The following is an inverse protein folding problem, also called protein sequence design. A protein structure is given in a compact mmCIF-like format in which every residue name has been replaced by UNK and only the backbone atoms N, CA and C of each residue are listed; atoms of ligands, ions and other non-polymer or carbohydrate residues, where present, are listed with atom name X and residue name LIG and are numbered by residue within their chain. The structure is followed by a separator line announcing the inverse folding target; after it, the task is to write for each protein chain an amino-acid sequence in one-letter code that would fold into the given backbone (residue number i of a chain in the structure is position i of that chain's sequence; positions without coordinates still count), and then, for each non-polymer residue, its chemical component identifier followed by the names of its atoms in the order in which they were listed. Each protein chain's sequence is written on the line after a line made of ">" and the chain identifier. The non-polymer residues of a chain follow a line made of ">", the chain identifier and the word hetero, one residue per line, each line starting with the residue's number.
data_IF_394920156613
#
_entry.id   IF_394920156613
#
_cell.length_a   1.000
_cell.length_b   1.000
_cell.length_c   1.000
_cell.angle_alpha   90.00
_cell.angle_beta   90.00
_cell.angle_gamma   90.00
#
_symmetry.space_group_name_H-M   'P 1'
#
loop_
_entity.id
_entity.type
_entity.pdbx_description
1 polymer ?
#
# COMPACT_ATOMS: atom_id res chain seq x y z
N UNK A 1 -13.62 15.88 10.47
CA UNK A 1 -14.20 16.77 9.95
C UNK A 1 -15.87 16.68 8.89
N UNK A 2 -15.51 15.63 7.56
CA UNK A 2 -16.22 14.71 6.97
C UNK A 2 -17.60 14.16 7.99
N UNK A 3 -17.43 13.12 8.66
CA UNK A 3 -18.74 12.25 9.55
C UNK A 3 -19.43 13.45 10.21
N UNK A 4 -18.52 14.36 10.86
CA UNK A 4 -19.37 15.28 11.37
C UNK A 4 -20.18 15.75 10.98
N UNK A 5 -19.72 16.53 9.62
CA UNK A 5 -20.82 17.45 8.69
C UNK A 5 -21.71 16.40 8.09
N UNK A 6 -21.55 15.04 7.35
CA UNK A 6 -22.33 14.38 7.36
C UNK A 6 -23.48 13.69 8.14
N UNK A 7 -22.84 13.60 9.04
CA UNK A 7 -24.01 12.92 10.14
C UNK A 7 -24.46 14.33 11.19
N UNK A 8 -24.31 15.78 10.37
CA UNK A 8 -24.42 16.97 11.84
C UNK A 8 -24.20 16.45 12.85
N UNK A 9 -23.29 15.79 13.78
CA UNK A 9 -23.37 15.10 14.99
C UNK A 9 -21.68 15.15 15.28
N UNK A 10 -21.51 15.85 16.22
CA UNK A 10 -19.76 15.38 16.53
C UNK A 10 -19.44 14.28 17.25
N UNK A 11 -20.09 13.45 17.41
CA UNK A 11 -19.96 12.12 18.50
C UNK A 11 -19.88 11.46 17.29
N UNK A 12 -20.50 11.13 16.15
CA UNK A 12 -20.28 10.59 14.78
C UNK A 12 -18.76 10.86 13.83
N UNK A 13 -18.66 12.07 14.30
CA UNK A 13 -16.86 12.53 14.20
C UNK A 13 -16.24 11.56 14.98
N UNK A 14 -16.00 11.60 16.01
CA UNK A 14 -15.74 10.72 16.81
C UNK A 14 -15.33 9.43 16.64
N UNK A 15 -16.46 8.82 16.45
CA UNK A 15 -16.34 7.55 16.23
C UNK A 15 -16.04 7.23 14.64
N UNK A 16 -16.17 8.11 13.97
CA UNK A 16 -15.23 7.75 12.78
C UNK A 16 -13.94 7.90 12.91
N UNK A 17 -13.35 8.66 14.02
CA UNK A 17 -11.93 8.69 14.37
C UNK A 17 -11.27 7.40 14.98
N UNK A 18 -12.23 7.26 16.13
CA UNK A 18 -12.12 5.73 17.06
C UNK A 18 -11.78 4.76 15.69
N UNK A 19 -13.04 4.18 15.27
CA UNK A 19 -12.90 3.26 14.08
C UNK A 19 -11.66 3.22 13.64
N UNK A 20 -11.00 4.05 12.38
CA UNK A 20 -10.41 4.67 12.00
C UNK A 20 -9.14 4.13 12.75
N UNK A 21 -8.95 4.31 13.78
CA UNK A 21 -7.33 4.10 14.41
C UNK A 21 -7.54 2.87 15.16
N UNK A 22 -8.48 2.56 15.25
CA UNK A 22 -8.99 0.29 16.09
C UNK A 22 -9.31 -0.29 15.31
N UNK A 23 -9.43 0.05 14.04
CA UNK A 23 -9.39 -0.86 12.73
C UNK A 23 -7.71 -1.83 12.76
N UNK A 24 -7.99 -2.79 12.95
CA UNK A 24 -6.33 -3.51 12.38
C UNK A 24 -6.06 -3.51 11.34
N UNK A 25 -6.40 -2.61 10.43
CA UNK A 25 -6.19 -2.50 8.90
C UNK A 25 -5.17 -1.44 8.86
N UNK A 26 -5.86 -0.18 9.16
CA UNK A 26 -5.23 1.48 9.04
C UNK A 26 -4.47 1.70 9.96
N UNK A 27 -3.89 1.04 11.23
CA UNK A 27 -3.28 1.20 12.09
C UNK A 27 -1.76 0.88 11.96
N UNK A 28 -1.77 -0.52 11.46
CA UNK A 28 -0.73 -0.88 11.14
C UNK A 28 -0.43 -0.26 9.49
N UNK A 29 -0.95 -0.03 8.50
CA UNK A 29 -0.79 0.65 7.12
C UNK A 29 0.27 2.16 7.64
N UNK A 30 0.18 2.93 8.84
CA UNK A 30 0.35 4.02 9.29
C UNK A 30 1.54 3.46 9.59
N UNK A 31 2.17 2.64 10.38
CA UNK A 31 3.48 2.47 11.01
C UNK A 31 4.60 1.52 9.44
N UNK A 32 4.18 1.79 7.82
CA UNK A 32 4.82 1.25 7.13
C UNK A 32 5.01 2.48 6.24
N UNK A 33 6.02 2.30 5.24
CA UNK A 33 6.25 3.50 4.49
C UNK A 33 5.60 2.85 2.84
N UNK A 34 4.32 3.20 2.88
CA UNK A 34 3.39 2.93 1.78
C UNK A 34 2.89 4.16 1.27
N UNK A 35 2.47 3.97 -0.46
CA UNK A 35 1.57 5.07 -0.87
C UNK A 35 -0.19 4.90 -0.13
N UNK A 36 -0.34 3.85 0.37
CA UNK A 36 -1.47 3.88 1.16
C UNK A 36 -2.35 4.56 1.80
N UNK A 37 -1.25 5.23 2.84
CA UNK A 37 -1.50 6.64 3.95
C UNK A 37 -2.09 8.03 3.28
N UNK A 38 -1.42 8.56 1.63
CA UNK A 38 -1.65 9.55 1.19
C UNK A 38 -3.38 9.14 0.47
N UNK A 39 -3.18 8.08 -0.08
CA UNK A 39 -4.46 6.98 -1.22
C UNK A 39 -5.39 7.62 0.04
N UNK A 40 -5.69 7.17 1.05
CA UNK A 40 -6.74 7.33 1.78
C UNK A 40 -7.39 8.59 2.33
N UNK A 41 -5.79 9.49 2.26
CA UNK A 41 -6.53 11.27 3.12
C UNK A 41 -6.83 12.01 1.15
N UNK A 42 -6.50 10.83 0.27
CA UNK A 42 -7.14 11.91 -1.45
C UNK A 42 -8.81 11.36 -1.56
N UNK A 43 -8.44 9.56 -1.00
CA UNK A 43 -10.07 9.43 -1.36
C UNK A 43 -10.75 9.17 0.00
N UNK A 44 -10.72 9.78 1.17
CA UNK A 44 -11.56 10.79 2.16
C UNK A 44 -11.94 11.91 1.84
N UNK A 45 -10.90 12.70 1.23
CA UNK A 45 -11.15 14.01 1.14
C UNK A 45 -12.14 13.99 -0.93
N UNK A 46 -11.70 12.67 -1.82
CA UNK A 46 -12.55 12.75 -2.71
C UNK A 46 -14.10 12.14 -2.59
N UNK A 47 -14.13 11.38 -1.54
CA UNK A 47 -15.63 11.08 -0.98
C UNK A 47 -16.36 12.38 -0.47
N UNK A 48 -15.70 13.26 0.57
CA UNK A 48 -16.28 14.11 1.00
C UNK A 48 -16.77 15.20 0.49
N UNK A 49 -15.96 15.24 -1.41
CA UNK A 49 -16.30 16.14 -1.87
C UNK A 49 -17.58 15.51 -2.89
N UNK A 50 -17.61 14.16 -3.29
CA UNK A 50 -18.52 13.57 -3.56
C UNK A 50 -19.50 13.44 -3.01
N UNK A 51 -19.84 13.87 -2.01
CA UNK A 51 -21.52 13.48 -1.11
C UNK A 51 -21.73 15.07 -0.99
N UNK A 52 -21.04 16.47 -0.77
CA UNK A 52 -21.03 17.67 -0.98
C UNK A 52 -21.35 18.29 -2.19
N UNK A 53 -20.90 17.37 -3.62
CA UNK A 53 -21.46 17.98 -4.67
C UNK A 53 -22.51 17.36 -4.94
N UNK A 54 -22.73 16.61 -4.34
CA UNK A 54 -24.16 15.47 -5.11
C UNK A 54 -25.38 15.60 -3.91
N UNK A 55 -25.24 15.58 -3.10
CA UNK A 55 -26.23 15.73 -1.76
C UNK A 55 -26.58 16.93 -0.97
N UNK A 56 -25.42 17.71 -1.21
CA UNK A 56 -25.47 19.36 -0.64
C UNK A 56 -25.46 20.27 -1.94
N UNK A 57 -25.73 19.78 -3.09
CA UNK A 57 -25.73 20.60 -4.17
C UNK A 57 -24.36 21.45 -4.31
N UNK A 58 -23.22 21.16 -3.87
CA UNK A 58 -21.85 22.66 -3.47
C UNK A 58 -21.43 22.71 -4.93
N UNK A 59 -21.39 23.39 -6.28
CA UNK A 59 -20.93 23.25 -7.17
C UNK A 59 -19.15 23.10 -6.96
N UNK A 60 -19.08 23.87 -6.13
CA UNK A 60 -17.17 23.93 -5.77
C UNK A 60 -16.79 22.96 -5.10
N UNK A 61 -16.92 21.80 -5.41
CA UNK A 61 -16.82 20.22 -4.13
C UNK A 61 -16.74 19.65 -5.61
N UNK A 62 -16.94 20.15 -6.54
CA UNK A 62 -16.58 18.91 -8.27
C UNK A 62 -15.21 19.33 -8.19
N UNK A 63 -14.34 20.45 -8.37
CA UNK A 63 -13.26 20.73 -8.68
C UNK A 63 -12.32 20.14 -7.12
N UNK A 64 -13.08 20.47 -5.98
CA UNK A 64 -12.34 19.46 -4.74
C UNK A 64 -12.45 17.96 -5.20
N UNK A 65 -13.19 17.43 -5.93
CA UNK A 65 -13.24 16.02 -6.11
C UNK A 65 -12.02 15.66 -7.40
N UNK A 66 -11.96 16.34 -7.79
CA UNK A 66 -11.38 16.70 -9.36
C UNK A 66 -9.61 16.55 -8.76
N UNK A 67 -9.56 17.56 -7.66
CA UNK A 67 -8.22 17.81 -7.50
C UNK A 67 -8.02 16.61 -5.98
N UNK A 68 -8.59 16.27 -5.97
CA UNK A 68 -8.68 15.11 -4.74
C UNK A 68 -8.26 13.86 -5.59
N UNK A 69 -8.68 13.57 -6.12
CA UNK A 69 -8.25 12.08 -7.36
C UNK A 69 -7.26 12.64 -8.36
N UNK A 70 -6.62 13.84 -8.48
CA UNK A 70 -5.83 14.24 -9.81
C UNK A 70 -4.21 14.28 -8.32
N UNK A 71 -4.47 14.45 -7.65
CA UNK A 71 -3.20 14.29 -6.50
C UNK A 71 -3.38 12.63 -6.02
N UNK A 72 -4.50 12.65 -5.75
CA UNK A 72 -4.49 10.34 -5.45
C UNK A 72 -3.53 9.98 -6.18
N UNK A 73 -3.94 10.21 -7.74
CA UNK A 73 -3.71 9.69 -8.83
C UNK A 73 -1.58 9.57 -8.69
N UNK A 74 -1.42 10.72 -8.28
CA UNK A 74 -0.36 10.92 -7.92
C UNK A 74 0.84 9.89 -7.07
N UNK A 75 -0.49 9.58 -6.01
CA UNK A 75 0.38 8.26 -5.12
C UNK A 75 0.09 7.22 -5.69
N UNK A 76 -0.80 6.72 -5.47
CA UNK A 76 -1.82 5.22 -6.45
C UNK A 76 -2.82 5.36 -7.54
N UNK A 77 -2.39 4.90 -8.17
CA UNK A 77 -3.38 4.49 -9.32
C UNK A 77 -4.85 4.14 -9.09
N UNK A 78 -5.46 3.34 -7.72
CA UNK A 78 -6.13 2.78 -7.74
C UNK A 78 -7.35 3.87 -7.26
N UNK A 79 -6.97 4.73 -6.85
CA UNK A 79 -7.56 6.37 -6.80
C UNK A 79 -9.08 6.65 -7.76
N UNK A 80 -8.22 5.73 -9.15
CA UNK A 80 -9.15 6.17 -10.30
C UNK A 80 -10.62 5.34 -10.22
N UNK A 81 -10.93 4.11 -9.18
CA UNK A 81 -11.90 3.18 -9.06
C UNK A 81 -13.00 4.43 -8.59
N UNK A 82 -13.16 5.11 -7.48
CA UNK A 82 -13.53 5.89 -7.07
C UNK A 82 -14.33 6.74 -8.30
N UNK A 83 -13.50 7.73 -9.10
CA UNK A 83 -14.25 8.38 -9.95
C UNK A 83 -15.02 7.70 -10.93
N UNK A 84 -14.59 5.97 -11.13
CA UNK A 84 -14.74 5.41 -12.01
C UNK A 84 -16.46 5.15 -12.14
N UNK A 85 -16.70 4.18 -10.85
CA UNK A 85 -17.52 3.95 -10.28
C UNK A 85 -18.70 5.04 -9.74
N UNK A 86 -18.00 6.46 -8.97
CA UNK A 86 -19.25 7.56 -9.26
C UNK A 86 -19.42 7.84 -10.76
N UNK A 87 -19.07 7.97 -12.26
CA UNK A 87 -19.35 8.09 -13.09
C UNK A 87 -20.33 7.22 -13.26
N UNK A 88 -20.11 5.71 -13.52
CA UNK A 88 -20.87 4.47 -13.59
C UNK A 88 -21.76 5.10 -12.76
N UNK A 89 -22.54 5.00 -11.45
CA UNK A 89 -23.67 5.25 -10.56
C UNK A 89 -24.31 6.68 -11.28
N UNK A 90 -23.75 7.71 -11.46
CA UNK A 90 -24.07 8.99 -12.24
C UNK A 90 -25.08 8.47 -13.75
N UNK A 91 -24.05 7.94 -14.74
CA UNK A 91 -24.57 7.26 -16.05
C UNK A 91 -26.07 6.47 -15.71
N UNK A 92 -25.79 5.57 -14.71
CA UNK A 92 -26.87 4.47 -14.36
C UNK A 92 -28.19 5.21 -14.01
N UNK A 93 -28.42 6.76 -13.24
CA UNK A 93 -29.51 7.11 -12.44
C UNK A 93 -29.53 8.08 -13.48
N UNK A 94 -31.32 8.56 -13.81
CA UNK A 94 -31.55 9.21 -14.02
C UNK A 94 -31.39 11.31 -13.98
N UNK A 95 -31.32 10.89 -12.21
CA UNK A 95 -30.32 12.25 -11.77
C UNK A 95 -29.49 12.45 -12.39
N UNK A 96 -28.64 11.22 -11.84
CA UNK A 96 -26.94 11.74 -12.16
C UNK A 96 -26.49 12.26 -13.90
N UNK A 97 -27.30 11.39 -14.49
CA UNK A 97 -27.20 12.10 -16.19
C UNK A 97 -27.82 13.66 -16.29
N UNK A 98 -28.76 13.97 -15.10
CA UNK A 98 -28.41 15.28 -15.19
C UNK A 98 -27.54 16.23 -15.07
N UNK A 99 -26.83 15.54 -13.71
CA UNK A 99 -25.37 16.17 -13.61
C UNK A 99 -24.63 16.63 -14.53
N UNK A 100 -24.45 15.27 -14.94
CA UNK A 100 -23.12 15.22 -16.06
C UNK A 100 -23.51 16.17 -17.20
N UNK A 101 -24.86 17.38 -17.24
CA UNK A 101 -25.74 17.59 -18.51
C UNK A 101 -24.85 19.08 -18.32
N UNK A 102 -24.38 19.41 -16.68
CA UNK A 102 -23.66 20.46 -16.20
C UNK A 102 -22.25 20.50 -16.27
N UNK A 103 -21.53 21.52 -16.88
CA UNK A 103 -20.12 21.65 -16.70
C UNK A 103 -19.26 21.77 -15.56
N UNK A 104 -19.78 20.95 -13.93
CA UNK A 104 -19.02 20.98 -12.93
C UNK A 104 -18.17 20.02 -12.67
N UNK A 105 -18.99 18.94 -12.54
CA UNK A 105 -18.31 17.22 -12.95
C UNK A 105 -17.21 17.46 -14.13
N UNK A 106 -16.99 17.96 -15.40
CA UNK A 106 -16.75 17.79 -15.84
C UNK A 106 -15.41 19.08 -15.83
N UNK A 107 -15.38 20.00 -15.13
CA UNK A 107 -14.32 20.97 -14.90
C UNK A 107 -13.13 20.42 -13.66
N UNK A 108 -14.06 19.25 -13.19
CA UNK A 108 -13.52 18.40 -12.09
C UNK A 108 -12.53 17.45 -12.87
N UNK A 109 -13.17 16.82 -13.34
CA UNK A 109 -12.41 16.03 -14.61
C UNK A 109 -11.20 16.62 -15.13
N UNK A 110 -11.22 17.61 -15.46
CA UNK A 110 -10.22 18.54 -16.87
C UNK A 110 -8.74 18.94 -15.22
N UNK A 111 -9.45 19.25 -14.11
CA UNK A 111 -8.61 19.63 -13.06
C UNK A 111 -8.04 18.05 -12.52
N UNK A 112 -8.41 17.20 -12.19
CA UNK A 112 -7.63 16.09 -12.41
C UNK A 112 -7.04 15.15 -13.13
N UNK A 113 -7.41 15.55 -14.65
CA UNK A 113 -6.58 15.87 -15.65
C UNK A 113 -5.41 16.13 -15.37
N UNK A 114 -5.15 17.45 -15.49
CA UNK A 114 -4.12 18.48 -16.04
C UNK A 114 -3.23 18.05 -14.45
N UNK A 115 -3.92 17.74 -12.68
CA UNK A 115 -2.66 17.06 -11.83
C UNK A 115 -2.30 16.04 -12.04
N UNK A 116 -2.82 14.72 -13.25
CA UNK A 116 -2.02 13.47 -12.97
C UNK A 116 -1.21 14.14 -14.49
N UNK A 117 -1.46 14.98 -15.73
CA UNK A 117 -0.60 14.95 -16.55
C UNK A 117 0.85 14.66 -16.72
N UNK A 118 1.54 15.06 -15.04
CA UNK A 118 2.97 14.76 -15.74
C UNK A 118 3.53 13.41 -15.41
N UNK A 119 2.53 12.75 -14.59
CA UNK A 119 2.73 10.74 -14.80
C UNK A 119 2.36 10.57 -16.16
N UNK A 120 1.68 10.84 -16.99
CA UNK A 120 0.82 10.23 -18.54
C UNK A 120 2.03 11.01 -19.21
N UNK A 121 2.98 12.53 -19.49
CA UNK A 121 3.65 13.09 -20.10
C UNK A 121 4.88 12.35 -20.24
N UNK A 122 5.11 12.35 -18.42
CA UNK A 122 6.47 11.26 -18.34
C UNK A 122 6.62 9.84 -18.39
N UNK A 123 5.44 9.40 -18.46
CA UNK A 123 5.68 7.76 -18.80
C UNK A 123 5.43 7.59 -20.73
N UNK A 124 4.59 8.64 -21.43
CA UNK A 124 4.81 8.45 -22.77
C UNK A 124 6.48 8.47 -23.73
N UNK A 125 6.78 9.33 -22.83
CA UNK A 125 8.41 8.92 -22.79
C UNK A 125 9.48 8.00 -22.87
N UNK A 126 8.50 6.80 -21.49
CA UNK A 126 9.28 5.66 -20.80
C UNK A 126 8.74 4.50 -21.31
N UNK A 127 8.30 4.18 -22.21
CA UNK A 127 7.47 3.53 -23.11
C UNK A 127 6.32 2.85 -22.14
N UNK A 128 5.31 4.00 -21.21
CA UNK A 128 4.44 3.35 -20.47
C UNK A 128 4.79 2.34 -19.51
N UNK A 129 5.99 2.14 -19.08
CA UNK A 129 6.31 1.74 -17.92
C UNK A 129 6.15 1.44 -16.64
N UNK A 130 5.05 2.02 -16.17
CA UNK A 130 4.51 2.13 -15.26
C UNK A 130 3.05 1.69 -15.52
N UNK A 131 2.35 2.03 -16.26
CA UNK A 131 1.26 1.26 -16.65
C UNK A 131 1.21 0.12 -17.32
N UNK A 132 2.03 -0.60 -17.92
CA UNK A 132 2.42 -1.77 -18.61
C UNK A 132 2.55 -2.60 -16.86
N UNK A 133 3.43 -2.40 -15.34
CA UNK A 133 3.77 -2.83 -14.63
C UNK A 133 2.47 -3.46 -13.74
N UNK A 134 1.65 -2.02 -13.84
CA UNK A 134 -0.01 -1.83 -13.29
C UNK A 134 -0.77 -2.81 -13.66
N UNK A 135 -0.53 -2.94 -15.68
CA UNK A 135 -1.38 -4.02 -16.13
C UNK A 135 -1.33 -5.66 -15.97
N UNK A 136 0.09 -5.30 -15.45
CA UNK A 136 0.44 -6.92 -14.61
C UNK A 136 0.09 -7.38 -13.40
N UNK A 137 -0.90 -6.36 -12.50
CA UNK A 137 -1.50 -6.70 -11.49
C UNK A 137 -2.91 -6.77 -11.85
N UNK A 138 -3.53 -6.16 -12.66
CA UNK A 138 -5.09 -6.08 -13.04
C UNK A 138 -4.54 -7.31 -14.02
N UNK A 139 -4.64 -7.56 -15.16
CA UNK A 139 -4.45 -9.23 -15.72
C UNK A 139 -3.89 -10.03 -15.41
N UNK A 140 -3.08 -10.03 -14.06
CA UNK A 140 -2.24 -11.34 -13.91
C UNK A 140 -2.49 -12.32 -13.83
N UNK A 141 -2.07 -13.07 -14.60
CA UNK A 141 -2.29 -14.61 -15.10
C UNK A 141 -2.93 -15.46 -13.89
N UNK A 142 -4.15 -16.17 -14.00
CA UNK A 142 -5.09 -17.07 -13.82
C UNK A 142 -4.14 -17.52 -12.70
N UNK A 143 -4.02 -17.30 -11.65
CA UNK A 143 -2.92 -18.61 -11.00
C UNK A 143 -3.13 -20.07 -11.39
N UNK A 144 -1.99 -20.82 -11.62
CA UNK A 144 -2.18 -22.21 -12.25
C UNK A 144 -2.80 -22.87 -11.01
N UNK A 145 -2.96 -22.23 -10.11
CA UNK A 145 -4.56 -22.91 -8.88
C UNK A 145 -5.65 -23.52 -9.53
N UNK A 146 -6.04 -24.69 -10.02
CA UNK A 146 -6.82 -25.44 -10.08
C UNK A 146 -8.19 -24.53 -9.29
N UNK A 147 -9.23 -25.05 -9.43
CA UNK A 147 -10.27 -24.50 -8.66
C UNK A 147 -10.09 -24.23 -7.43
N UNK A 148 -9.59 -25.43 -6.59
CA UNK A 148 -9.58 -25.22 -5.22
C UNK A 148 -8.39 -24.33 -4.89
N UNK A 149 -7.58 -24.27 -5.31
CA UNK A 149 -6.75 -22.55 -4.73
C UNK A 149 -7.24 -21.93 -5.36
N UNK A 150 -8.61 -21.18 -5.80
CA UNK A 150 -8.58 -20.18 -6.16
C UNK A 150 -10.20 -19.82 -4.88
N UNK A 151 -11.09 -21.01 -4.30
CA UNK A 151 -11.54 -20.67 -3.60
C UNK A 151 -10.84 -20.52 -2.52
N UNK A 152 -9.52 -21.39 -2.09
CA UNK A 152 -8.50 -20.95 -0.77
C UNK A 152 -8.43 -19.58 -0.79
N UNK A 153 -8.13 -18.95 -1.96
CA UNK A 153 -7.53 -17.55 -1.98
C UNK A 153 -8.78 -16.76 -1.52
N UNK A 154 -9.83 -16.92 -2.03
CA UNK A 154 -11.16 -16.22 -2.12
C UNK A 154 -11.83 -16.62 -0.71
N UNK A 155 -11.58 -17.49 0.07
CA UNK A 155 -11.71 -17.99 1.41
C UNK A 155 -10.51 -16.65 2.84
N UNK A 156 -9.29 -17.29 1.95
CA UNK A 156 -8.26 -16.29 2.52
C UNK A 156 -8.66 -14.60 2.43
N UNK A 157 -8.93 -14.18 1.42
CA UNK A 157 -9.39 -12.94 1.50
C UNK A 157 -10.34 -12.64 1.86
N UNK A 158 -11.86 -13.24 2.28
CA UNK A 158 -12.81 -13.11 2.76
C UNK A 158 -12.48 -12.98 4.58
N UNK A 159 -11.84 -13.91 4.86
CA UNK A 159 -11.21 -13.79 5.82
C UNK A 159 -10.97 -13.02 6.55
N UNK A 160 -9.59 -12.86 5.70
CA UNK A 160 -8.57 -11.13 5.95
C UNK A 160 -9.20 -10.14 5.95
N UNK A 161 -10.25 -9.57 5.02
CA UNK A 161 -11.20 -8.62 4.99
C UNK A 161 -11.86 -8.93 6.51
N UNK A 162 -12.45 -9.41 7.23
CA UNK A 162 -13.12 -9.29 8.66
C UNK A 162 -11.75 -9.51 9.53
N UNK A 163 -11.18 -9.84 9.36
CA UNK A 163 -9.57 -9.30 10.44
C UNK A 163 -9.32 -8.01 10.49
N UNK A 164 -9.47 -7.59 9.26
CA UNK A 164 -8.30 -6.45 8.69
C UNK A 164 -9.55 -5.42 9.12
N UNK A 165 -11.10 -5.38 9.27
CA UNK A 165 -11.88 -4.64 9.64
C UNK A 165 -11.66 -4.39 11.73
N UNK A 166 -11.74 -5.60 12.16
CA UNK A 166 -11.87 -6.51 13.22
C UNK A 166 -13.36 -6.89 12.98
N UNK A 167 -13.31 -8.68 13.85
CA UNK A 167 -14.52 -9.72 12.65
C UNK A 167 -15.78 -8.96 13.86
N UNK A 168 -15.47 -8.22 14.98
CA UNK A 168 -16.63 -7.87 15.80
C UNK A 168 -17.36 -6.65 15.29
N UNK A 169 -16.56 -5.74 14.62
CA UNK A 169 -16.80 -4.61 14.49
C UNK A 169 -17.69 -4.99 12.76
N UNK A 170 -16.84 -5.57 12.02
CA UNK A 170 -17.26 -6.38 10.85
C UNK A 170 -18.85 -6.84 11.03
N UNK A 171 -18.82 -7.66 11.33
CA UNK A 171 -20.21 -8.27 12.46
C UNK A 171 -21.35 -7.07 12.22
N UNK A 172 -21.33 -6.24 13.31
CA UNK A 172 -22.19 -5.29 13.91
C UNK A 172 -22.43 -4.16 12.44
N UNK A 173 -21.07 -3.87 11.39
CA UNK A 173 -21.14 -2.99 10.43
C UNK A 173 -22.22 -3.36 9.56
N UNK A 174 -22.06 -5.18 9.21
CA UNK A 174 -22.52 -5.45 8.42
C UNK A 174 -24.14 -5.70 8.84
N UNK A 175 -24.49 -5.92 10.26
CA UNK A 175 -25.90 -5.62 11.01
C UNK A 175 -26.32 -4.78 10.54
N UNK A 176 -25.57 -3.65 10.37
CA UNK A 176 -26.10 -2.64 10.51
C UNK A 176 -26.74 -1.74 8.89
N UNK A 177 -25.43 -1.95 7.93
CA UNK A 177 -25.63 -1.88 6.97
C UNK A 177 -25.79 -2.82 5.51
N UNK A 178 -26.74 -4.11 6.29
CA UNK A 178 -27.14 -4.84 5.05
C UNK A 178 -27.81 -5.02 4.10
N UNK A 179 -28.92 -3.32 4.30
CA UNK A 179 -29.99 -2.91 3.41
C UNK A 179 -29.22 -1.46 3.01
N UNK A 180 -29.39 -1.12 1.63
CA UNK A 180 -28.97 0.33 1.07
C UNK A 180 -29.99 1.18 2.07
N UNK A 181 -29.19 2.39 2.51
CA UNK A 181 -30.04 3.35 3.11
C UNK A 181 -30.66 4.35 2.00
N UNK A 182 -31.74 5.19 2.98
CA UNK A 182 -32.65 5.50 2.26
C UNK A 182 -32.13 7.42 1.48
N UNK A 183 -31.82 7.90 2.56
CA UNK A 183 -30.80 8.76 2.10
C UNK A 183 -30.14 9.21 1.31
N UNK A 184 -30.03 10.17 0.28
CA UNK A 184 -29.02 9.86 -0.95
C UNK A 184 -27.64 9.55 -0.91
N UNK A 185 -27.16 10.66 0.00
CA UNK A 185 -25.66 10.75 0.62
C UNK A 185 -25.52 9.60 1.26
N UNK A 186 -26.01 9.17 2.35
CA UNK A 186 -25.60 7.83 2.58
C UNK A 186 -25.55 6.64 1.55
N UNK A 187 -26.62 6.54 0.97
CA UNK A 187 -26.79 5.41 -0.95
C UNK A 187 -25.93 5.42 -1.23
N UNK A 188 -25.13 6.93 -1.50
CA UNK A 188 -23.80 7.57 -2.24
C UNK A 188 -22.72 6.64 -2.01
N UNK A 189 -22.37 6.83 -0.44
CA UNK A 189 -20.83 6.39 0.12
C UNK A 189 -21.60 4.82 -0.13
N UNK A 190 -22.35 4.22 0.40
CA UNK A 190 -22.81 2.54 0.66
C UNK A 190 -22.31 2.16 -0.77
N UNK A 191 -23.17 2.63 -1.81
CA UNK A 191 -22.95 2.33 -2.89
C UNK A 191 -21.83 2.08 -3.85
N UNK A 192 -20.74 3.38 -3.58
CA UNK A 192 -19.56 3.56 -3.71
C UNK A 192 -18.42 2.49 -2.97
N UNK A 193 -18.66 2.57 -2.06
CA UNK A 193 -18.07 1.43 -1.06
C UNK A 193 -18.25 -0.27 -1.60
N UNK A 194 -19.49 -0.45 -1.61
CA UNK A 194 -19.79 -1.78 -2.24
C UNK A 194 -19.25 -2.10 -3.40
N UNK A 195 -19.50 -1.26 -4.40
CA UNK A 195 -18.90 -1.75 -5.51
C UNK A 195 -17.49 -1.47 -6.04
N UNK A 196 -16.55 -0.76 -4.90
CA UNK A 196 -15.10 -1.00 -4.64
C UNK A 196 -14.74 -2.13 -4.42
N UNK A 197 -15.56 -2.59 -3.08
CA UNK A 197 -15.56 -4.01 -2.31
C UNK A 197 -15.92 -5.04 -3.56
N UNK A 198 -17.06 -5.10 -4.42
CA UNK A 198 -17.26 -5.91 -4.95
C UNK A 198 -16.33 -6.45 -5.90
N UNK A 199 -15.94 -5.11 -6.62
CA UNK A 199 -14.43 -5.63 -7.96
C UNK A 199 -13.55 -6.43 -7.28
N UNK A 200 -13.18 -5.91 -5.98
CA UNK A 200 -11.81 -6.69 -5.46
C UNK A 200 -12.41 -8.72 -4.56
N UNK A 201 -13.48 -8.27 -4.17
CA UNK A 201 -14.12 -9.67 -4.20
C UNK A 201 -13.83 -10.52 -5.31
N UNK A 202 -14.95 -10.19 -6.83
CA UNK A 202 -14.57 -10.50 -7.77
C UNK A 202 -13.30 -10.77 -8.70
N UNK A 203 -12.19 -10.32 -8.01
CA UNK A 203 -10.90 -10.20 -8.21
C UNK A 203 -10.24 -11.41 -7.43
N UNK A 204 -10.53 -11.43 -6.33
CA UNK A 204 -10.13 -12.26 -5.44
C UNK A 204 -10.96 -13.73 -5.73
N UNK A 205 -11.58 -13.88 -6.78
CA UNK A 205 -12.27 -15.59 -7.22
C UNK A 205 -11.08 -15.69 -8.80
N UNK A 206 -10.26 -14.97 -9.00
CA UNK A 206 -9.65 -15.14 -10.35
C UNK A 206 -7.82 -14.68 -9.92
N UNK A 207 -7.72 -14.66 -9.18
CA UNK A 207 -5.99 -14.06 -8.47
C UNK A 207 -5.75 -13.78 -7.13
N UNK A 208 -5.30 -14.16 -6.64
CA UNK A 208 -4.44 -13.61 -5.08
C UNK A 208 -4.38 -12.08 -4.92
N UNK A 209 -5.68 -11.49 -3.91
CA UNK A 209 -5.38 -10.01 -3.69
C UNK A 209 -4.89 -9.77 -2.73
N UNK A 210 -3.89 -8.53 -2.18
CA UNK A 210 -3.47 -8.10 -1.22
C UNK A 210 -4.87 -7.65 -0.39
N UNK A 211 -4.49 -7.96 0.92
CA UNK A 211 -5.49 -7.11 2.15
C UNK A 211 -5.79 -5.88 2.04
N UNK A 212 -4.77 -5.10 1.30
CA UNK A 212 -5.22 -3.27 1.60
C UNK A 212 -5.57 -2.81 0.48
N UNK A 213 -5.31 -3.44 -0.61
CA UNK A 213 -6.29 -3.32 -1.82
C UNK A 213 -7.98 -2.23 -1.65
N UNK A 214 -8.43 -3.55 -1.45
CA UNK A 214 -9.55 -2.84 -1.01
C UNK A 214 -10.18 -1.46 0.33
N UNK A 215 -8.56 -1.18 1.20
CA UNK A 215 -8.62 -0.36 1.89
C UNK A 215 -9.96 1.17 2.18
N UNK A 216 -9.73 1.45 0.74
CA UNK A 216 -10.36 3.07 1.17
C UNK A 216 -11.75 2.96 0.88
N UNK A 217 -12.60 1.88 0.74
CA UNK A 217 -13.73 1.66 0.53
C UNK A 217 -14.23 1.36 1.82
N UNK A 218 -13.95 0.75 2.58
CA UNK A 218 -14.00 0.49 4.11
C UNK A 218 -14.08 2.02 4.56
N UNK A 219 -13.49 3.37 4.28
CA UNK A 219 -13.50 4.77 4.52
C UNK A 219 -15.31 5.08 4.88
N UNK A 220 -15.84 4.65 3.45
CA UNK A 220 -17.29 5.14 3.11
C UNK A 220 -18.01 4.61 4.13
N UNK A 221 -17.51 2.96 4.58
CA UNK A 221 -18.55 2.51 5.49
C UNK A 221 -18.33 2.90 7.03
N UNK A 222 -17.04 3.05 7.25
CA UNK A 222 -16.73 3.68 8.37
C UNK A 222 -17.60 4.39 8.95
N UNK A 223 -17.26 5.58 8.04
CA UNK A 223 -18.46 6.87 8.49
C UNK A 223 -19.55 6.51 8.46
N UNK A 224 -20.53 5.83 7.41
CA UNK A 224 -22.01 5.36 7.67
C UNK A 224 -21.32 4.72 8.98
N UNK A 225 -21.30 4.14 9.38
CA UNK A 225 -21.58 3.28 10.62
C UNK A 225 -21.22 3.50 11.72
N UNK A 226 -20.38 4.62 11.80
CA UNK A 226 -20.12 5.87 12.68
C UNK A 226 -21.46 6.76 13.66
N UNK A 227 -22.00 7.28 11.98
CA UNK A 227 -23.13 7.68 13.06
C UNK A 227 -24.48 6.74 13.10
N UNK A 228 -24.18 5.57 12.95
CA UNK A 228 -25.43 4.72 13.50
C UNK A 228 -25.15 4.10 15.00
N UNK A 229 -23.77 4.19 15.34
CA UNK A 229 -22.93 3.53 16.41
C UNK A 229 -24.21 3.73 18.23
N UNK A 230 -24.57 4.80 18.09
CA UNK A 230 -25.11 5.59 18.92
C UNK A 230 -26.66 5.22 19.52
N UNK A 231 -27.31 4.96 17.96
CA UNK A 231 -28.31 4.67 17.72
C UNK A 231 -28.88 2.94 17.81
N UNK A 232 -27.49 2.49 17.82
CA UNK A 232 -27.58 0.54 18.19
C UNK A 232 -28.18 0.32 19.59
N UNK A 233 -29.01 -1.40 19.50
CA UNK A 233 -29.28 -1.56 20.62
C UNK A 233 -27.85 -1.94 21.67
N UNK A 234 -28.04 -1.93 22.73
CA UNK A 234 -27.27 -1.75 23.74
C UNK A 234 -25.84 -3.25 23.52
N UNK A 235 -26.23 -4.29 23.39
CA UNK A 235 -25.82 -5.64 23.16
C UNK A 235 -24.89 -5.34 21.62
N UNK A 236 -24.94 -4.28 20.43
CA UNK A 236 -24.52 -4.38 19.40
C UNK A 236 -23.66 -3.34 19.72
N UNK A 237 -23.94 -2.34 20.78
CA UNK A 237 -22.87 -0.99 20.92
C UNK A 237 -22.03 -2.06 21.75
N UNK A 238 -21.85 -2.71 22.67
CA UNK A 238 -20.95 -3.35 23.55
C UNK A 238 -20.15 -4.22 22.24
N UNK A 239 -20.84 -5.30 21.45
CA UNK A 239 -19.74 -5.62 20.44
C UNK A 239 -18.94 -4.84 20.00
N UNK A 240 -19.40 -3.68 19.47
CA UNK A 240 -18.22 -2.78 19.00
C UNK A 240 -17.47 -2.42 19.93
N UNK A 241 -17.56 -1.74 21.12
CA UNK A 241 -16.44 -1.40 21.83
C UNK A 241 -15.36 -2.76 22.23
N UNK A 242 -15.88 -3.86 22.37
CA UNK A 242 -14.82 -4.94 22.74
C UNK A 242 -14.71 -5.15 21.89
N UNK A 243 -15.07 -5.35 20.27
CA UNK A 243 -14.20 -5.45 18.88
C UNK A 243 -13.30 -4.50 19.07
N UNK A 244 -13.25 -3.07 19.15
CA UNK A 244 -12.64 -2.03 19.27
C UNK A 244 -11.07 -2.49 20.22
N UNK A 245 -11.87 -2.81 21.19
CA UNK A 245 -10.87 -3.00 22.81
C UNK A 245 -9.82 -4.31 22.38
N UNK A 246 -10.72 -5.00 21.75
CA UNK A 246 -9.68 -6.62 21.33
C UNK A 246 -9.12 -5.84 20.23
N UNK A 247 -9.53 -5.73 18.97
CA UNK A 247 -8.46 -5.21 18.06
C UNK A 247 -6.97 -4.13 18.60
N UNK A 248 -6.86 -3.27 19.71
CA UNK A 248 -6.10 -2.65 20.12
C UNK A 248 -5.20 -2.98 20.60
N UNK A 249 -5.55 -4.21 21.94
CA UNK A 249 -4.92 -5.26 22.36
C UNK A 249 -4.08 -6.35 21.22
N UNK A 250 -4.91 -6.53 20.08
CA UNK A 250 -4.23 -7.46 19.77
C UNK A 250 -3.21 -7.18 18.84
N UNK A 251 -3.26 -5.67 17.77
CA UNK A 251 -2.39 -5.25 17.12
C UNK A 251 -1.16 -4.84 18.28
N UNK A 252 -1.35 -4.24 19.06
CA UNK A 252 -0.37 -4.18 19.99
C UNK A 252 0.40 -5.11 20.76
N UNK A 253 -0.30 -6.09 21.16
CA UNK A 253 0.61 -7.35 20.93
C UNK A 253 1.57 -7.82 19.91
N UNK A 254 1.10 -7.69 18.89
CA UNK A 254 1.30 -7.99 17.27
C UNK A 254 2.96 -6.87 16.91
N UNK A 255 2.79 -5.65 17.30
CA UNK A 255 3.59 -4.78 16.85
C UNK A 255 4.75 -4.50 18.00
N UNK A 256 3.69 -4.93 19.32
CA UNK A 256 5.51 -4.75 20.48
C UNK A 256 4.73 -6.38 21.71
N UNK A 257 5.26 -7.49 21.03
CA UNK A 257 5.27 -8.65 21.24
C UNK A 257 5.72 -8.65 22.73
N UNK A 258 6.98 -7.50 22.44
CA UNK A 258 7.85 -7.85 24.33
C UNK A 258 7.16 -7.28 25.49
N UNK A 259 5.82 -6.56 25.12
CA UNK A 259 4.83 -5.89 26.25
C UNK A 259 4.50 -7.51 26.73
N UNK A 260 4.40 -8.61 26.31
CA UNK A 260 3.71 -9.78 27.02
C UNK A 260 4.67 -10.79 27.20
N UNK A 261 6.28 -10.45 26.98
CA UNK A 261 7.32 -11.18 26.48
C UNK A 261 7.93 -12.21 25.70
N UNK A 262 6.99 -12.20 24.61
CA UNK A 262 7.53 -12.60 23.14
C UNK A 262 8.53 -12.03 22.59
N UNK A 263 9.28 -12.91 21.89
CA UNK A 263 10.48 -12.01 21.13
C UNK A 263 9.83 -11.38 19.98
N UNK A 264 9.86 -10.70 19.32
CA UNK A 264 10.01 -9.92 18.39
C UNK A 264 10.60 -10.52 17.57
N UNK A 265 11.48 -11.40 16.75
CA UNK A 265 11.97 -12.19 16.24
C UNK A 265 10.85 -12.91 14.89
N UNK A 266 9.61 -13.18 15.61
CA UNK A 266 8.36 -13.67 15.24
C UNK A 266 7.32 -12.93 14.72
N UNK A 267 7.25 -11.84 15.62
CA UNK A 267 6.33 -10.45 15.00
C UNK A 267 6.13 -10.13 13.69
N UNK A 268 4.76 -10.21 13.36
CA UNK A 268 4.47 -9.37 12.02
C UNK A 268 5.54 -7.95 12.02
N UNK A 269 6.00 -7.88 10.83
CA UNK A 269 6.69 -6.95 10.23
C UNK A 269 8.22 -6.75 10.92
N UNK A 270 8.59 -8.21 11.17
CA UNK A 270 10.54 -8.47 11.89
C UNK A 270 11.21 -7.70 10.76
N UNK A 271 10.93 -7.98 9.69
CA UNK A 271 11.21 -8.06 8.49
C UNK A 271 12.00 -6.14 8.19
N UNK A 272 10.94 -5.21 8.95
CA UNK A 272 11.21 -3.48 8.85
C UNK A 272 12.05 -3.06 9.87
N UNK A 273 12.67 -3.98 10.76
CA UNK A 273 13.38 -3.87 11.99
C UNK A 273 14.97 -4.51 11.65
N UNK A 274 15.27 -3.60 12.83
CA UNK A 274 17.66 -4.27 12.97
C UNK A 274 18.08 -4.20 11.88
N UNK A 275 17.98 -3.11 11.07
CA UNK A 275 18.44 -2.62 9.73
C UNK A 275 20.13 -1.86 10.21
N UNK A 276 19.76 -0.89 11.01
CA UNK A 276 20.81 0.28 11.28
C UNK A 276 22.13 -0.04 11.66
N UNK A 277 22.18 -1.42 12.45
CA UNK A 277 23.03 -1.49 13.22
C UNK A 277 24.18 -2.22 12.15
N UNK A 278 23.63 -3.70 11.75
CA UNK A 278 23.70 -4.24 10.76
C UNK A 278 24.81 -3.76 9.71
N UNK A 279 23.39 -2.40 8.95
CA UNK A 279 24.56 -2.06 8.10
C UNK A 279 25.66 -0.85 8.23
N UNK A 280 25.44 -0.68 9.22
CA UNK A 280 27.00 0.20 9.57
C UNK A 280 27.82 -0.41 9.73
N UNK A 281 27.97 -1.45 10.63
CA UNK A 281 29.15 -2.86 11.08
C UNK A 281 29.27 -3.14 9.44
N UNK A 282 28.76 -2.68 8.48
CA UNK A 282 29.03 -3.95 6.98
C UNK A 282 29.55 -2.51 7.03
N UNK A 283 29.43 -1.49 6.52
CA UNK A 283 30.04 0.16 6.01
C UNK A 283 31.39 -0.16 7.06
N UNK A 284 31.35 -0.24 7.51
CA UNK A 284 33.26 0.22 8.68
C UNK A 284 33.78 -0.99 8.01
N UNK A 285 32.95 -2.28 8.15
CA UNK A 285 33.96 -3.66 7.58
C UNK A 285 34.75 -3.67 6.38
N UNK A 286 33.89 -2.94 5.72
CA UNK A 286 33.86 -2.86 4.27
C UNK A 286 34.63 -1.32 3.74
N UNK A 287 35.33 -0.27 4.67
CA UNK A 287 35.90 0.95 4.51
C UNK A 287 35.32 1.55 3.64
N UNK A 288 35.97 2.13 2.61
CA UNK A 288 35.76 3.13 1.95
C UNK A 288 35.30 2.33 0.28
N UNK A 289 34.45 2.43 -0.09
CA UNK A 289 33.92 2.13 -1.27
C UNK A 289 32.80 3.28 -2.26
N UNK A 290 32.87 3.26 -3.26
CA UNK A 290 32.43 4.01 -4.46
C UNK A 290 30.42 3.40 -4.30
N UNK A 291 30.18 2.69 -4.44
CA UNK A 291 28.71 2.20 -4.56
C UNK A 291 28.46 0.97 -3.90
N UNK A 292 27.21 0.33 -4.16
CA UNK A 292 26.48 -0.94 -3.19
C UNK A 292 26.18 -1.47 -4.55
N UNK A 293 26.29 -3.39 -4.38
CA UNK A 293 25.02 -4.12 -5.20
C UNK A 293 24.19 -4.79 -4.31
N UNK A 294 22.99 -4.63 -4.68
CA UNK A 294 22.18 -6.03 -4.14
C UNK A 294 21.28 -6.84 -5.02
N UNK A 295 20.69 -8.26 -4.55
CA UNK A 295 19.91 -8.74 -5.52
C UNK A 295 18.29 -8.21 -5.12
N UNK A 296 17.63 -7.88 -5.14
CA UNK A 296 16.63 -7.03 -4.54
C UNK A 296 16.30 -5.82 -4.31
N UNK A 297 14.97 -4.97 -5.11
CA UNK A 297 14.80 -3.37 -4.67
C UNK A 297 15.19 -3.36 -3.10
N UNK A 298 13.89 -4.36 -2.38
CA UNK A 298 13.46 -3.85 -1.19
C UNK A 298 14.98 -4.18 -0.27
N UNK A 299 16.05 -5.06 -0.54
CA UNK A 299 17.43 -3.93 -0.15
C UNK A 299 17.57 -2.87 -0.56
N UNK A 300 17.83 -2.70 -1.81
CA UNK A 300 18.40 -1.42 -2.53
C UNK A 300 17.32 0.02 -1.44
N UNK A 301 16.27 -0.38 -1.15
CA UNK A 301 15.99 1.15 -0.43
C UNK A 301 16.26 1.16 1.09
N UNK A 302 17.04 -0.18 2.03
CA UNK A 302 16.91 -0.41 3.33
C UNK A 302 18.86 0.10 3.07
N UNK A 303 19.48 0.00 2.09
CA UNK A 303 20.86 0.24 2.35
C UNK A 303 20.59 1.71 2.11
N UNK A 304 20.03 2.15 0.72
CA UNK A 304 19.98 3.49 0.52
C UNK A 304 19.86 4.05 1.78
N UNK A 305 19.11 4.12 2.61
CA UNK A 305 18.57 4.67 3.54
C UNK A 305 19.82 4.21 5.14
N UNK A 306 19.90 3.31 5.50
CA UNK A 306 20.63 3.29 6.47
C UNK A 306 22.48 3.02 6.33
N UNK A 307 22.65 3.12 5.17
CA UNK A 307 24.20 3.27 4.78
C UNK A 307 24.47 4.64 5.30
N UNK A 308 25.63 4.92 5.61
CA UNK A 308 26.47 5.77 6.40
C UNK A 308 26.73 7.20 5.34
N UNK A 309 26.73 6.54 4.04
CA UNK A 309 26.92 8.09 3.12
C UNK A 309 25.66 7.68 2.27
N UNK A 310 25.73 8.64 1.26
CA UNK A 310 25.13 8.17 0.13
C UNK A 310 25.84 7.83 -0.99
N UNK A 311 25.62 6.32 -1.41
CA UNK A 311 25.95 5.80 -2.36
C UNK A 311 25.23 5.15 -3.55
N UNK A 312 25.47 5.47 -4.62
CA UNK A 312 24.87 4.94 -5.42
C UNK A 312 24.44 2.66 -5.37
N UNK A 313 23.58 2.89 -5.94
CA UNK A 313 22.88 1.40 -5.11
C UNK A 313 22.14 0.48 -6.96
N UNK A 314 23.10 -0.88 -6.53
CA UNK A 314 22.42 -1.15 -8.43
C UNK A 314 21.93 -3.31 -8.36
N UNK A 315 21.21 -3.04 -8.48
CA UNK A 315 20.74 -4.13 -8.39
C UNK A 315 20.99 -5.44 -9.55
N UNK A 316 21.81 -6.48 -8.75
CA UNK A 316 22.36 -8.25 -9.64
C UNK A 316 21.95 -8.88 -9.18
N UNK A 317 20.79 -8.90 -9.44
CA UNK A 317 19.85 -10.24 -8.58
C UNK A 317 19.47 -11.38 -9.88
N UNK A 318 20.38 -12.30 -10.19
CA UNK A 318 19.06 -13.10 -11.14
C UNK A 318 17.81 -13.41 -11.42
N UNK A 319 17.30 -13.30 -12.10
CA UNK A 319 15.38 -13.66 -12.67
C UNK A 319 14.66 -12.24 -12.04
N UNK A 320 15.33 -10.99 -11.75
CA UNK A 320 14.75 -10.02 -10.91
C UNK A 320 13.77 -9.42 -12.11
N UNK A 321 12.78 -8.65 -11.59
CA UNK A 321 11.50 -8.30 -12.03
C UNK A 321 12.22 -6.53 -12.33
N UNK A 322 11.56 -6.17 -13.03
CA UNK A 322 11.57 -4.68 -13.55
C UNK A 322 11.24 -3.59 -12.23
N UNK A 323 12.60 -2.62 -12.05
CA UNK A 323 12.24 -1.93 -11.07
C UNK A 323 12.72 -0.24 -11.34
N UNK A 324 12.54 0.55 -10.60
CA UNK A 324 13.47 2.23 -10.69
C UNK A 324 14.91 1.93 -11.39
N UNK A 325 15.39 1.03 -10.80
CA UNK A 325 16.99 1.21 -11.25
C UNK A 325 16.77 0.64 -12.54
N UNK A 326 16.33 0.39 -12.75
CA UNK A 326 16.20 -0.19 -14.59
C UNK A 326 16.21 1.36 -15.13
N UNK A 327 15.55 2.17 -14.72
CA UNK A 327 15.71 3.77 -15.73
C UNK A 327 16.70 4.72 -15.61
N UNK A 328 17.62 3.44 -14.34
CA UNK A 328 18.66 4.65 -13.86
C UNK A 328 20.33 4.18 -14.83
N UNK A 329 21.43 5.04 -15.00
CA UNK A 329 22.23 4.52 -15.10
C UNK A 329 23.24 3.04 -15.00
N UNK A 330 23.15 2.30 -15.56
CA UNK A 330 24.21 1.16 -15.51
C UNK A 330 25.42 1.22 -14.44
N UNK A 331 25.27 -0.22 -13.95
CA UNK A 331 26.90 -0.04 -12.93
C UNK A 331 28.22 0.02 -13.50
N UNK A 332 27.99 0.02 -15.40
CA UNK A 332 29.21 0.05 -16.11
C UNK A 332 29.83 1.14 -15.58
N UNK A 333 29.18 2.14 -15.44
CA UNK A 333 29.77 3.68 -15.05
C UNK A 333 30.72 3.76 -13.89
N UNK A 334 30.69 2.53 -13.23
CA UNK A 334 31.88 2.22 -11.97
C UNK A 334 32.82 1.70 -12.28
N UNK A 335 33.37 1.31 -13.52
CA UNK A 335 34.51 0.52 -13.75
C UNK A 335 35.69 0.94 -13.20
N UNK A 336 36.68 0.49 -12.95
CA UNK A 336 37.54 0.68 -12.14
C UNK A 336 37.35 0.88 -10.97
N UNK A 337 36.01 1.00 -10.18
CA UNK A 337 35.78 1.53 -8.73
C UNK A 337 35.29 0.14 -7.89
N UNK A 338 35.42 0.59 -6.57
CA UNK A 338 35.41 -0.52 -5.72
C UNK A 338 33.61 -0.20 -5.52
N UNK A 339 33.14 -1.35 -5.29
CA UNK A 339 31.55 -2.08 -4.75
C UNK A 339 31.70 -2.80 -3.29
N UNK A 340 30.46 -2.74 -2.82
CA UNK A 340 30.18 -3.93 -1.69
C UNK A 340 29.10 -4.68 -2.66
N UNK A 341 29.08 -6.37 -2.59
CA UNK A 341 27.27 -6.73 -2.68
C UNK A 341 27.00 -7.37 -1.41
N UNK A 342 26.05 -7.02 -1.09
CA UNK A 342 25.11 -7.21 0.04
C UNK A 342 23.74 -7.63 -0.33
N UNK A 343 23.75 -9.23 1.10
CA UNK A 343 22.79 -10.00 0.87
C UNK A 343 22.14 -10.53 2.02
N UNK A 344 20.97 -11.00 2.12
CA UNK A 344 20.72 -11.84 3.24
C UNK A 344 20.72 -13.52 3.10
N UNK A 345 21.48 -13.70 2.04
CA UNK A 345 21.85 -15.33 1.72
C UNK A 345 22.99 -15.08 1.61
N UNK A 346 23.86 -16.38 2.16
CA UNK A 346 25.39 -16.54 2.26
C UNK A 346 26.10 -17.10 0.74
N UNK A 347 25.81 -15.68 -0.25
CA UNK A 347 26.14 -16.38 -1.24
C UNK A 347 26.54 -14.99 -2.18
N UNK A 348 27.33 -14.92 -2.96
CA UNK A 348 28.06 -14.14 -4.08
C UNK A 348 27.62 -14.81 -5.53
N UNK A 349 26.66 -14.21 -6.12
CA UNK A 349 26.64 -14.73 -7.39
C UNK A 349 27.72 -15.01 -8.32
N UNK A 350 27.89 -15.81 -9.05
CA UNK A 350 29.34 -16.32 -9.92
C UNK A 350 29.60 -15.16 -10.87
N UNK A 351 28.59 -14.23 -11.20
CA UNK A 351 28.82 -13.59 -12.36
C UNK A 351 29.16 -11.98 -11.77
N UNK A 352 29.25 -11.83 -10.51
CA UNK A 352 29.29 -10.83 -10.01
C UNK A 352 30.56 -11.12 -9.37
N UNK A 353 31.22 -12.26 -9.05
CA UNK A 353 32.50 -12.66 -8.55
C UNK A 353 33.67 -12.10 -9.94
N UNK A 354 32.69 -12.45 -10.96
CA UNK A 354 33.53 -12.84 -12.62
C UNK A 354 34.12 -11.15 -13.21
N UNK A 355 32.85 -10.15 -12.72
CA UNK A 355 32.87 -8.77 -13.36
C UNK A 355 33.89 -7.85 -12.42
N UNK A 356 34.61 -7.98 -11.81
CA UNK A 356 35.59 -7.82 -10.37
C UNK A 356 37.24 -8.74 -10.31
N UNK A 357 38.13 -8.03 -10.17
CA UNK A 357 39.00 -8.50 -10.70
C UNK A 357 39.67 -9.39 -8.81
N UNK A 358 38.68 -9.02 -7.80
CA UNK A 358 39.16 -9.40 -6.77
C UNK A 358 37.66 -9.34 -5.62
N UNK A 359 36.97 -10.35 -5.00
CA UNK A 359 35.54 -10.33 -4.31
C UNK A 359 36.74 -10.67 -2.93
N UNK A 360 36.45 -9.87 -1.58
CA UNK A 360 36.95 -10.78 -0.28
C UNK A 360 35.17 -10.42 0.55
N UNK A 361 34.59 -12.00 1.19
CA UNK A 361 33.94 -11.98 2.11
C UNK A 361 34.18 -11.18 3.42
N UNK A 362 33.59 -10.51 3.88
CA UNK A 362 33.40 -9.63 5.15
C UNK A 362 32.61 -10.67 5.99
N UNK A 363 32.61 -10.34 7.44
CA UNK A 363 32.17 -11.26 8.64
C UNK A 363 30.44 -10.38 8.26
N UNK A 364 29.72 -12.06 8.69
CA UNK A 364 28.02 -11.94 8.74
C UNK A 364 27.91 -11.28 9.88
N UNK A 365 27.05 -10.13 9.43
CA UNK A 365 26.49 -9.39 10.53
C UNK A 365 25.14 -9.67 10.81
N UNK A 366 25.23 -10.13 12.01
CA UNK A 366 23.81 -10.45 12.61
C UNK A 366 22.77 -9.11 12.97
N UNK A 367 21.22 -9.46 12.29
CA UNK A 367 20.40 -8.48 13.07
C UNK A 367 19.95 -8.68 14.65
N UNK A 368 20.42 -8.47 15.54
CA UNK A 368 20.08 -9.60 17.23
C UNK A 368 19.38 -8.42 17.77
N UNK A 369 17.71 -9.04 18.32
CA UNK A 369 16.81 -8.72 19.43
C UNK A 369 17.46 -8.52 20.75
N UNK A 370 16.89 -7.31 21.27
CA UNK A 370 17.24 -6.81 22.96
C UNK A 370 17.37 -8.52 23.62
N UNK A 371 16.28 -9.79 23.52
CA UNK A 371 16.16 -11.35 23.54
C UNK A 371 17.54 -12.04 23.22
N UNK A 372 18.31 -11.67 22.51
CA UNK A 372 19.52 -12.16 22.15
C UNK A 372 18.78 -13.28 20.63
N UNK A 373 17.64 -12.86 20.04
CA UNK A 373 17.39 -13.93 18.87
C UNK A 373 17.68 -13.24 17.28
N UNK A 374 18.54 -13.90 16.53
CA UNK A 374 18.77 -13.36 15.04
C UNK A 374 17.57 -13.22 14.53
N UNK A 375 16.84 -11.97 13.82
CA UNK A 375 16.21 -11.36 13.15
C UNK A 375 16.22 -11.85 11.42
N UNK A 376 17.81 -11.20 10.91
CA UNK A 376 18.38 -11.65 9.79
C UNK A 376 20.28 -11.47 10.01
N UNK A 377 20.68 -12.01 8.87
CA UNK A 377 22.03 -11.85 9.06
C UNK A 377 22.45 -11.43 7.27
N UNK A 378 23.11 -9.56 7.44
CA UNK A 378 23.62 -9.71 6.36
C UNK A 378 25.24 -10.23 6.05
N UNK A 379 24.92 -11.06 4.19
CA UNK A 379 26.31 -11.32 4.00
C UNK A 379 26.77 -10.55 3.29
N UNK A 380 27.94 -9.97 2.96
CA UNK A 380 28.77 -9.05 2.20
C UNK A 380 29.72 -9.24 1.48
N UNK A 381 30.16 -8.92 0.46
CA UNK A 381 31.65 -9.11 -0.09
C UNK A 381 31.90 -7.31 -0.58
N UNK A 382 33.41 -7.25 -0.38
CA UNK A 382 34.03 -6.22 -0.64
C UNK A 382 34.43 -6.59 -2.17
N UNK A 383 34.35 -5.80 -3.25
CA UNK A 383 34.63 -6.22 -4.51
C UNK A 383 35.46 -4.82 -5.74
N UNK A 384 36.59 -5.48 -5.76
CA UNK A 384 37.86 -4.34 -6.14
C UNK A 384 38.18 -4.46 -7.77
N UNK A 385 38.05 -3.63 -8.38
CA UNK A 385 38.44 -2.82 -10.07
C UNK A 385 36.91 -3.16 -10.47
N UNK A 386 36.25 -3.30 -10.55
CA UNK A 386 34.87 -3.16 -11.40
C UNK A 386 35.05 -3.25 -12.77
N UNK A 387 34.96 -4.23 -13.60
CA UNK A 387 35.46 -4.83 -14.80
C UNK A 387 33.65 -4.57 -15.94
N UNK A 388 33.63 -3.63 -16.68
CA UNK A 388 32.75 -3.56 -17.27
C UNK A 388 32.29 -4.63 -17.72
N UNK A 389 30.54 -5.67 -17.74
CA UNK A 389 30.41 -6.79 -18.20
C UNK A 389 28.96 -6.69 -18.30
N UNK A 390 28.10 -7.11 -19.46
CA UNK A 390 26.89 -7.21 -20.03
C UNK A 390 26.07 -7.49 -18.76
N UNK A 391 25.22 -6.12 -18.68
CA UNK A 391 24.69 -6.15 -16.83
C UNK A 391 23.56 -7.27 -16.93
N UNK A 392 22.74 -7.85 -16.10
CA UNK A 392 21.83 -9.33 -16.40
C UNK A 392 20.60 -8.24 -16.58
N UNK A 393 19.75 -8.90 -17.54
CA UNK A 393 18.74 -8.17 -18.05
C UNK A 393 17.07 -8.43 -17.09
N UNK A 394 16.54 -7.66 -16.33
CA UNK A 394 15.31 -8.44 -16.10
C UNK A 394 14.28 -8.68 -16.86
N UNK A 395 13.68 -9.98 -16.12
CA UNK A 395 13.15 -10.91 -16.83
C UNK A 395 11.17 -10.99 -17.06
N UNK A 396 10.67 -9.76 -16.07
CA UNK A 396 9.49 -9.85 -15.76
C UNK A 396 9.20 -8.31 -15.41
N UNK A 397 7.80 -7.58 -15.75
CA UNK A 397 7.59 -6.23 -15.33
C UNK A 397 7.22 -6.67 -13.91
#
# INVERSE_FOLDING_TARGET
>A
MFANQFWQSRRAGWWAVALGLTTPLYFPLGQVMTTDVLLFVCWTWALWAAWRALDQRQTTAWYELGAAVGLGSLTKLSIGLLPFFLGLGLLLTPAGRRELRHWPPWAGVLLMLLLFSPVVLWNMGHDWVMFRHEQGHVVGVADAAGLSGKLRDLLEFLAGQFLALSPLVAVALLHTLHRPPRPLGQRLLWGLSLAVLALFLAKASVSKVQLNWPAPAYIGLLILFAGQIDLLQARWRRLVLFGMATSVLLVTIALFPNLVGWSPAKAPFRDLRLWKQPVRDVAEQAGKVDFLMVPRYHLAGELAFYWPTRLPVYLVGEGRRFSQHDLWPAIDREAGRTGVYLTTADRLPPWVQQAFTACHALRPTPGVTADGLTIRTLYAWRCEDHEPSTGLTPTTY
#
